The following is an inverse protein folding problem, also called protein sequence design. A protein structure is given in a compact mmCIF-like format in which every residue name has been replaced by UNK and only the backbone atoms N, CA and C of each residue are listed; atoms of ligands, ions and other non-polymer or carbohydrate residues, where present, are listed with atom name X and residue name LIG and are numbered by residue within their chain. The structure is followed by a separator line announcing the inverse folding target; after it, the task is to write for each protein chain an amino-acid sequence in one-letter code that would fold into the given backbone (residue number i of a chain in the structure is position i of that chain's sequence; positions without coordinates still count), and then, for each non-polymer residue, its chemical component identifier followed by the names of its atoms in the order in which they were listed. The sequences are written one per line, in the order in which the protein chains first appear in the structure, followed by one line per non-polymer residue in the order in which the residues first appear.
data_IF_095944910912
#
_entry.id   IF_095944910912
#
_cell.length_a   1.000
_cell.length_b   1.000
_cell.length_c   1.000
_cell.angle_alpha   90.00
_cell.angle_beta   90.00
_cell.angle_gamma   90.00
#
_symmetry.space_group_name_H-M   'P 1'
#
loop_
_entity.id
_entity.type
_entity.pdbx_description
1 polymer ?
#
# COMPACT_ATOMS: atom_id res chain seq x y z
N UNK A 1 -5.89 -2.31 0.38
CA UNK A 1 -6.92 -1.47 0.70
C UNK A 1 -8.22 -1.32 -0.50
N UNK A 2 -7.93 -1.02 -2.35
CA UNK A 2 -8.52 -0.72 -2.89
C UNK A 2 -9.81 -1.58 -2.82
N UNK A 3 -9.46 -2.83 -3.69
CA UNK A 3 -10.67 -4.09 -4.12
C UNK A 3 -11.36 -4.63 -2.48
N UNK A 4 -10.76 -4.61 -0.89
CA UNK A 4 -11.42 -4.53 -0.12
C UNK A 4 -12.76 -3.75 0.50
N UNK A 5 -12.47 -2.01 -0.44
CA UNK A 5 -13.41 -1.15 -0.38
C UNK A 5 -14.46 -1.25 -1.35
N UNK A 6 -14.07 -1.73 -2.94
CA UNK A 6 -14.87 -1.86 -4.02
C UNK A 6 -15.61 -3.19 -3.71
N UNK A 7 -14.92 -4.32 -3.29
CA UNK A 7 -15.57 -5.30 -3.30
C UNK A 7 -15.75 -6.10 -4.61
N UNK A 8 -15.51 -6.30 -5.34
CA UNK A 8 -15.55 -6.69 -6.99
C UNK A 8 -15.93 -8.08 -6.82
N UNK A 9 -17.23 -8.89 -7.26
CA UNK A 9 -17.23 -10.28 -7.27
C UNK A 9 -16.56 -11.21 -7.46
N UNK A 10 -15.50 -10.83 -8.18
CA UNK A 10 -14.51 -11.37 -8.34
C UNK A 10 -12.86 -10.61 -8.43
N UNK A 11 -11.77 -11.02 -8.29
CA UNK A 11 -10.65 -10.22 -8.02
C UNK A 11 -9.28 -11.53 -7.89
N UNK A 12 -7.90 -10.95 -9.11
CA UNK A 12 -6.72 -11.44 -8.91
C UNK A 12 -6.09 -10.24 -7.97
N UNK A 13 -5.75 -10.67 -6.88
CA UNK A 13 -4.96 -9.61 -5.86
C UNK A 13 -3.20 -10.50 -5.70
N UNK A 14 -2.58 -9.65 -6.98
CA UNK A 14 -1.21 -10.11 -7.04
C UNK A 14 -0.06 -9.03 -6.03
N UNK A 15 1.08 -9.22 -5.60
CA UNK A 15 1.92 -8.92 -5.35
C UNK A 15 3.60 -9.33 -5.33
N UNK A 16 4.37 -9.23 -5.65
CA UNK A 16 6.19 -9.62 -5.65
C UNK A 16 6.21 -9.83 -4.05
N UNK A 17 5.60 -9.45 -2.90
CA UNK A 17 5.80 -9.63 -1.77
C UNK A 17 5.21 -11.39 -0.97
N UNK A 18 6.27 -11.92 -1.27
CA UNK A 18 5.31 -13.57 -0.60
C UNK A 18 5.02 -13.51 0.43
N UNK A 19 5.08 -12.27 1.75
CA UNK A 19 4.74 -12.39 3.11
C UNK A 19 3.44 -12.19 3.19
N UNK A 20 3.02 -10.95 2.21
CA UNK A 20 2.02 -10.29 1.79
C UNK A 20 1.06 -10.81 1.68
N UNK A 21 0.73 -11.86 0.38
CA UNK A 21 0.01 -12.59 -0.38
C UNK A 21 0.08 -13.89 0.79
N UNK A 22 1.29 -14.53 1.26
CA UNK A 22 0.41 -15.69 1.95
C UNK A 22 -0.18 -15.17 3.61
N UNK A 23 0.08 -13.99 3.90
CA UNK A 23 -0.73 -13.62 4.96
C UNK A 23 -2.82 -13.46 4.19
N UNK A 24 -2.54 -13.53 3.57
CA UNK A 24 -4.00 -13.04 2.95
C UNK A 24 -4.49 -14.55 2.76
N UNK A 25 -3.87 -15.52 2.03
CA UNK A 25 -4.09 -17.12 2.10
C UNK A 25 -4.00 -17.52 3.46
N UNK A 26 -3.47 -17.28 4.91
CA UNK A 26 -3.84 -17.69 5.94
C UNK A 26 -5.20 -17.09 6.34
N UNK A 27 -5.47 -16.04 5.97
CA UNK A 27 -7.23 -15.73 6.37
C UNK A 27 -7.85 -16.26 5.62
N UNK A 28 -7.63 -16.29 4.27
CA UNK A 28 -8.66 -17.33 3.18
C UNK A 28 -9.11 -18.51 4.04
N UNK A 29 -7.37 -19.22 4.23
CA UNK A 29 -7.68 -20.51 4.86
C UNK A 29 -8.23 -20.34 6.74
N UNK A 30 -8.75 -19.95 7.03
CA UNK A 30 -9.05 -19.24 8.36
C UNK A 30 -7.96 -20.03 9.40
N UNK A 31 -6.85 -20.12 8.93
CA UNK A 31 -5.53 -20.21 9.99
C UNK A 31 -5.50 -18.82 10.83
N UNK A 32 -5.58 -18.06 9.84
CA UNK A 32 -5.47 -16.50 10.69
C UNK A 32 -7.09 -15.69 10.94
N UNK A 33 -7.55 -15.81 12.11
CA UNK A 33 -8.61 -15.54 12.55
C UNK A 33 -8.80 -14.23 13.36
N UNK A 34 -10.09 -13.59 13.93
CA UNK A 34 -9.72 -12.24 14.74
C UNK A 34 -9.39 -12.97 16.02
N UNK A 35 -9.75 -13.84 16.63
CA UNK A 35 -9.15 -15.01 17.42
C UNK A 35 -8.42 -15.11 18.09
N UNK A 36 -7.27 -15.54 17.04
CA UNK A 36 -5.90 -16.13 16.50
C UNK A 36 -4.97 -14.80 16.67
N UNK A 37 -5.43 -13.31 15.92
CA UNK A 37 -4.71 -12.58 15.97
C UNK A 37 -4.50 -11.79 17.57
N UNK A 38 -5.72 -11.95 18.29
CA UNK A 38 -6.28 -11.26 19.03
C UNK A 38 -4.93 -11.73 20.43
N UNK A 39 -5.25 -13.03 20.61
CA UNK A 39 -4.56 -14.04 21.22
C UNK A 39 -2.95 -13.81 21.33
N UNK A 40 -2.76 -13.88 20.12
CA UNK A 40 -0.87 -13.54 19.32
C UNK A 40 -0.60 -12.57 19.77
N UNK A 41 -1.47 -11.34 19.44
CA UNK A 41 -0.60 -9.86 19.83
C UNK A 41 -0.69 -9.53 21.37
N UNK A 42 -1.94 -9.99 21.75
CA UNK A 42 -1.95 -9.87 23.40
C UNK A 42 -0.89 -10.69 24.44
N UNK A 43 -0.33 -12.09 23.65
CA UNK A 43 0.60 -12.65 24.54
C UNK A 43 2.11 -11.98 23.60
N UNK A 44 2.46 -11.58 22.59
CA UNK A 44 3.43 -10.85 22.33
C UNK A 44 3.63 -9.72 22.63
N UNK A 45 2.64 -8.73 22.67
CA UNK A 45 2.60 -7.50 23.25
C UNK A 45 2.86 -6.89 24.54
N UNK A 46 2.66 -8.07 25.12
CA UNK A 46 3.26 -8.32 26.69
C UNK A 46 4.54 -8.41 26.31
N UNK A 47 5.28 -9.46 25.95
CA UNK A 47 6.56 -9.77 26.34
C UNK A 47 6.99 -8.38 25.86
N UNK A 48 6.60 -8.36 24.49
CA UNK A 48 7.12 -6.79 24.22
C UNK A 48 7.40 -5.46 25.02
N UNK A 49 6.41 -5.61 26.23
CA UNK A 49 6.50 -4.63 27.28
C UNK A 49 7.04 -4.48 28.29
N UNK A 50 7.44 -6.00 28.66
CA UNK A 50 8.45 -6.33 29.34
C UNK A 50 9.92 -6.29 29.63
N UNK A 51 10.06 -6.77 27.94
CA UNK A 51 11.71 -6.80 27.78
C UNK A 51 12.28 -6.16 26.67
N UNK A 52 10.67 -5.55 26.18
CA UNK A 52 11.25 -4.52 25.00
C UNK A 52 12.57 -4.75 24.16
N UNK A 53 13.02 -4.28 23.64
CA UNK A 53 13.52 -4.06 22.07
C UNK A 53 14.32 -5.55 21.73
N UNK A 54 14.77 -6.10 22.48
CA UNK A 54 15.27 -7.37 22.76
C UNK A 54 14.78 -8.12 22.30
N UNK A 55 13.72 -8.14 22.85
CA UNK A 55 12.26 -9.32 22.27
C UNK A 55 11.59 -8.95 20.82
N UNK A 56 11.40 -7.83 20.79
CA UNK A 56 11.37 -7.22 19.30
C UNK A 56 12.34 -8.00 18.09
N UNK A 57 13.33 -7.94 18.36
CA UNK A 57 14.44 -8.99 17.57
C UNK A 57 14.74 -10.10 17.65
N UNK A 58 13.95 -10.99 18.73
CA UNK A 58 14.04 -12.50 18.56
C UNK A 58 13.04 -12.54 17.54
N UNK A 59 11.72 -12.01 17.55
CA UNK A 59 10.77 -11.97 16.99
C UNK A 59 11.17 -11.46 15.47
N UNK A 60 11.97 -10.83 15.51
CA UNK A 60 12.32 -10.32 13.64
C UNK A 60 13.26 -11.69 13.29
N UNK A 61 14.25 -11.90 14.34
CA UNK A 61 14.97 -13.63 14.04
C UNK A 61 13.81 -14.74 13.76
N UNK A 62 13.20 -14.64 14.66
CA UNK A 62 12.07 -16.11 14.26
C UNK A 62 11.50 -15.95 12.85
N UNK A 63 10.92 -14.77 12.57
CA UNK A 63 9.67 -14.31 11.57
C UNK A 63 11.14 -14.62 10.72
N UNK A 64 12.40 -14.63 10.12
CA UNK A 64 13.18 -14.41 9.36
C UNK A 64 13.66 -16.13 8.88
N UNK A 65 13.30 -16.97 10.12
CA UNK A 65 13.54 -18.57 10.24
C UNK A 65 12.23 -18.75 9.20
N UNK A 66 10.97 -18.45 10.04
CA UNK A 66 9.87 -19.16 9.92
C UNK A 66 8.85 -19.02 8.95
N UNK A 67 9.14 -17.48 8.49
CA UNK A 67 8.56 -16.44 7.46
C UNK A 67 6.76 -16.82 8.06
N UNK A 68 6.48 -16.81 9.28
CA UNK A 68 5.09 -16.47 10.09
C UNK A 68 4.58 -15.79 10.06
N UNK A 69 3.11 -15.91 9.37
CA UNK A 69 2.32 -14.77 9.22
C UNK A 69 1.83 -13.79 10.13
N UNK A 70 1.89 -14.58 11.52
CA UNK A 70 1.77 -13.62 13.05
C UNK A 70 2.63 -12.97 13.28
N UNK A 71 3.50 -13.45 12.97
CA UNK A 71 5.09 -12.84 13.17
C UNK A 71 5.51 -11.28 12.27
N UNK A 72 5.14 -11.95 11.13
CA UNK A 72 4.71 -10.76 10.06
C UNK A 72 3.69 -9.48 10.59
N UNK A 73 2.89 -10.10 11.14
CA UNK A 73 1.85 -8.84 11.47
C UNK A 73 2.32 -8.13 12.98
N UNK A 74 2.72 -8.69 13.76
CA UNK A 74 3.26 -8.22 14.50
C UNK A 74 4.75 -6.91 14.26
N UNK A 75 5.70 -7.77 13.40
CA UNK A 75 7.03 -6.90 12.83
C UNK A 75 6.43 -5.97 12.42
N UNK A 76 5.61 -5.45 11.61
CA UNK A 76 4.63 -4.49 10.28
C UNK A 76 4.26 -3.76 11.90
N UNK A 77 3.43 -3.71 12.71
CA UNK A 77 2.90 -3.29 13.63
C UNK A 77 4.16 -2.91 15.04
N UNK A 78 5.06 -3.31 15.05
CA UNK A 78 6.14 -2.96 16.08
C UNK A 78 7.78 -2.18 15.32
N UNK A 79 7.25 -2.59 14.32
CA UNK A 79 8.71 -1.82 13.39
C UNK A 79 8.82 -0.22 13.07
N UNK A 80 9.81 0.71 12.41
CA UNK A 80 9.88 1.80 12.68
C UNK A 80 8.89 2.08 11.22
N UNK A 81 7.95 2.92 11.24
CA UNK A 81 6.74 3.62 10.73
C UNK A 81 5.89 2.69 9.66
N UNK A 82 6.10 1.00 10.51
CA UNK A 82 5.23 0.25 9.27
C UNK A 82 5.79 -0.22 8.08
N UNK A 83 7.20 0.08 8.06
CA UNK A 83 7.63 -0.47 6.67
C UNK A 83 7.45 -2.03 6.53
N UNK A 84 7.29 -2.02 5.42
CA UNK A 84 7.66 -3.74 5.24
C UNK A 84 8.88 -4.24 3.94
N UNK A 85 10.82 -3.47 4.93
CA UNK A 85 11.53 -4.07 3.90
C UNK A 85 12.15 -5.01 4.25
N UNK A 86 12.76 -5.49 3.27
CA UNK A 86 13.95 -6.55 3.59
C UNK A 86 15.27 -6.57 3.09
N UNK A 87 15.94 -7.19 3.20
CA UNK A 87 17.77 -7.22 2.73
C UNK A 87 17.59 -8.25 1.52
N UNK A 88 18.51 -8.09 0.73
CA UNK A 88 19.03 -9.10 -0.82
C UNK A 88 18.63 -10.40 -0.25
N UNK A 89 18.80 -10.46 1.02
CA UNK A 89 18.45 -12.11 1.56
C UNK A 89 16.89 -12.62 1.75
N UNK A 90 16.28 -11.54 1.65
CA UNK A 90 14.86 -11.92 1.77
C UNK A 90 14.81 -11.27 3.14
N UNK A 91 15.54 -11.19 3.52
CA UNK A 91 15.23 -11.28 5.61
C UNK A 91 14.35 -9.20 5.69
N UNK A 92 13.60 -9.44 6.67
CA UNK A 92 13.16 -8.80 7.39
C UNK A 92 14.27 -7.29 8.30
N UNK A 93 14.61 -6.43 8.02
CA UNK A 93 15.61 -5.57 8.45
C UNK A 93 15.13 -4.50 9.11
N UNK A 94 13.99 -3.73 9.11
CA UNK A 94 13.08 -2.76 9.50
C UNK A 94 13.95 -2.81 11.56
N UNK A 95 13.94 -1.56 11.72
CA UNK A 95 14.36 -1.84 13.30
C UNK A 95 12.92 -1.17 13.87
N UNK A 96 13.55 -1.82 15.63
CA UNK A 96 12.00 -1.28 16.42
C UNK A 96 11.65 0.13 16.76
N UNK A 97 10.25 0.34 16.50
CA UNK A 97 9.96 1.45 17.20
C UNK A 97 9.97 2.56 18.11
N UNK A 98 10.35 1.72 18.95
CA UNK A 98 10.19 1.80 20.70
C UNK A 98 9.12 2.68 21.09
N UNK A 99 7.94 1.85 20.78
CA UNK A 99 6.64 2.44 21.12
C UNK A 99 5.97 0.93 21.73
N UNK A 100 6.23 0.10 22.78
CA UNK A 100 5.59 -1.19 23.03
C UNK A 100 3.92 -0.59 23.24
N UNK A 101 3.53 0.49 23.39
CA UNK A 101 2.38 0.97 23.84
C UNK A 101 1.30 0.74 22.12
N UNK A 102 1.89 0.60 21.30
CA UNK A 102 0.87 0.45 20.30
C UNK A 102 0.63 -1.06 20.12
N UNK A 103 0.57 -2.11 20.99
CA UNK A 103 0.05 -3.40 21.68
C UNK A 103 -0.86 -3.17 23.17
N UNK A 104 -1.26 -1.61 23.24
CA UNK A 104 -2.39 -1.91 23.68
C UNK A 104 -4.17 -2.24 23.57
N UNK A 105 -4.50 -2.71 24.72
CA UNK A 105 -6.11 -3.15 24.17
C UNK A 105 -6.87 -2.82 23.37
N UNK A 106 -7.34 -1.67 22.88
CA UNK A 106 -7.66 -0.63 22.11
C UNK A 106 -7.52 -1.20 20.48
N UNK A 107 -5.77 -1.28 20.63
CA UNK A 107 -5.56 -1.14 19.33
C UNK A 107 -5.25 -2.66 18.98
N UNK A 108 -4.76 -3.64 19.90
CA UNK A 108 -5.12 -5.25 19.76
C UNK A 108 -7.01 -5.38 18.89
N UNK A 109 -7.61 -4.77 19.97
CA UNK A 109 -9.05 -4.93 19.28
C UNK A 109 -8.78 -4.57 17.78
N UNK A 110 -8.92 -3.11 17.57
CA UNK A 110 -9.19 -2.71 16.49
C UNK A 110 -8.55 -3.73 15.17
N UNK A 111 -7.01 -4.25 15.38
CA UNK A 111 -5.99 -5.27 14.49
C UNK A 111 -7.15 -6.24 14.39
N UNK A 112 -7.56 -6.54 15.03
CA UNK A 112 -8.91 -7.61 15.14
C UNK A 112 -9.60 -7.88 14.44
N UNK A 113 -10.43 -6.83 14.66
CA UNK A 113 -11.91 -6.43 13.91
C UNK A 113 -11.45 -5.91 12.56
N UNK A 114 -9.70 -5.59 12.02
CA UNK A 114 -9.86 -5.33 10.87
C UNK A 114 -9.83 -6.96 9.91
N UNK A 115 -8.84 -7.86 10.66
CA UNK A 115 -8.65 -8.82 10.33
C UNK A 115 -10.63 -9.36 10.01
N UNK A 116 -10.75 -9.58 10.75
CA UNK A 116 -12.56 -10.01 10.58
C UNK A 116 -13.49 -9.42 9.32
N UNK A 117 -13.03 -8.13 9.50
CA UNK A 117 -13.64 -7.60 8.36
C UNK A 117 -13.06 -8.00 6.76
N UNK A 118 -11.80 -8.29 6.90
CA UNK A 118 -11.13 -8.84 5.73
C UNK A 118 -11.64 -10.36 5.84
N UNK A 119 -11.86 -10.78 6.64
CA UNK A 119 -11.59 -12.27 6.51
C UNK A 119 -13.32 -12.40 5.83
N UNK A 120 -14.14 -11.73 6.28
CA UNK A 120 -15.86 -11.61 5.69
C UNK A 120 -15.26 -11.08 4.14
N UNK A 121 -15.11 -10.60 3.50
CA UNK A 121 -14.86 -9.83 2.30
C UNK A 121 -14.26 -10.86 1.66
N UNK A 122 -13.07 -11.52 1.72
CA UNK A 122 -12.58 -12.81 1.00
C UNK A 122 -13.80 -14.04 1.22
N UNK A 123 -14.09 -14.27 1.81
CA UNK A 123 -15.26 -15.81 2.27
C UNK A 123 -16.02 -15.17 1.52
N UNK A 124 -16.58 -14.10 1.35
CA UNK A 124 -17.92 -13.51 0.29
C UNK A 124 -17.88 -13.35 -1.22
N UNK A 125 -16.31 -13.48 -1.56
CA UNK A 125 -16.53 -13.13 -2.93
C UNK A 125 -15.22 -14.08 -3.00
N UNK A 126 -15.10 -14.28 -4.71
CA UNK A 126 -14.11 -15.07 -5.72
C UNK A 126 -13.04 -14.40 -5.91
N UNK A 127 -12.10 -14.19 -4.30
CA UNK A 127 -11.02 -13.15 -4.64
C UNK A 127 -9.45 -14.98 -4.45
N UNK A 128 -8.47 -14.55 -5.59
CA UNK A 128 -7.69 -15.03 -5.54
C UNK A 128 -6.45 -14.48 -5.48
N UNK A 129 -5.66 -14.36 -4.68
CA UNK A 129 -4.21 -13.88 -3.96
C UNK A 129 -3.17 -14.82 -4.71
N UNK A 130 -1.99 -14.09 -5.79
CA UNK A 130 -1.28 -14.88 -6.19
C UNK A 130 0.28 -14.19 -5.89
N UNK A 131 1.68 -14.42 -5.58
CA UNK A 131 2.85 -14.03 -5.79
C UNK A 131 3.38 -14.25 -7.00
N UNK A 132 3.21 -13.08 -7.77
CA UNK A 132 3.44 -12.70 -9.08
C UNK A 132 4.13 -11.35 -9.15
N UNK A 133 5.30 -10.74 -10.07
CA UNK A 133 5.67 -10.05 -10.58
C UNK A 133 4.34 -9.47 -11.59
N UNK A 134 4.56 -8.00 -11.54
CA UNK A 134 3.10 -7.33 -12.13
C UNK A 134 3.28 -7.73 -13.69
N UNK A 135 4.65 -7.99 -14.50
CA UNK A 135 4.30 -8.34 -16.35
C UNK A 135 3.17 -9.84 -16.52
N UNK A 136 3.57 -10.90 -15.02
CA UNK A 136 3.07 -11.82 -14.93
C UNK A 136 1.49 -11.69 -15.14
N UNK A 137 0.87 -10.83 -13.73
CA UNK A 137 -0.44 -10.78 -13.54
C UNK A 137 -0.82 -9.99 -14.76
N UNK A 138 -0.44 -8.65 -15.21
CA UNK A 138 -1.27 -8.23 -16.07
C UNK A 138 -1.06 -8.85 -17.76
N UNK A 139 -0.51 -9.49 -18.11
CA UNK A 139 -0.50 -10.68 -18.99
C UNK A 139 -1.60 -11.45 -18.69
N UNK A 140 -2.61 -11.80 -17.46
CA UNK A 140 -4.10 -12.30 -17.48
C UNK A 140 -5.10 -11.97 -17.70
N UNK A 141 -4.59 -10.71 -18.31
CA UNK A 141 -5.65 -9.59 -18.02
C UNK A 141 -6.82 -9.78 -18.93
N UNK A 142 -7.92 -9.71 -19.53
CA UNK A 142 -8.65 -9.43 -20.60
C UNK A 142 -9.42 -8.58 -20.59
N UNK A 143 -10.22 -8.50 -21.73
CA UNK A 143 -11.32 -7.35 -22.29
C UNK A 143 -12.18 -6.83 -21.34
N UNK A 144 -12.57 -8.10 -20.55
CA UNK A 144 -13.61 -7.76 -19.57
C UNK A 144 -13.49 -7.39 -18.26
N UNK A 145 -11.62 -7.06 -18.14
CA UNK A 145 -11.06 -7.08 -16.68
C UNK A 145 -10.76 -5.71 -16.51
N UNK A 146 -11.25 -5.25 -15.44
CA UNK A 146 -10.29 -4.05 -15.02
C UNK A 146 -9.10 -4.06 -14.14
N UNK A 147 -8.10 -3.75 -13.98
CA UNK A 147 -7.03 -3.72 -13.97
C UNK A 147 -6.88 -2.45 -12.67
N UNK A 148 -6.54 -2.58 -11.44
CA UNK A 148 -5.93 -1.47 -10.75
C UNK A 148 -4.28 -1.47 -10.34
N UNK A 149 -3.27 -0.37 -10.72
CA UNK A 149 -1.95 -0.75 -10.51
C UNK A 149 -1.47 0.55 -9.24
N UNK A 150 -0.89 -0.27 -8.66
CA UNK A 150 -0.75 0.45 -7.35
C UNK A 150 1.36 0.53 -7.33
N UNK A 151 2.06 0.74 -8.52
CA UNK A 151 3.23 0.67 -8.46
C UNK A 151 4.34 1.72 -6.63
N UNK A 152 5.45 1.37 -6.97
CA UNK A 152 6.39 2.05 -6.61
C UNK A 152 6.41 3.33 -7.01
N UNK A 153 6.28 4.59 -5.90
CA UNK A 153 6.35 5.83 -6.53
C UNK A 153 8.10 6.08 -6.93
N UNK A 154 8.47 6.53 -8.25
CA UNK A 154 9.80 7.25 -8.89
C UNK A 154 9.70 8.27 -8.21
N UNK A 155 11.12 8.28 -7.82
CA UNK A 155 12.15 9.78 -7.42
C UNK A 155 11.37 9.50 -5.68
N UNK A 156 10.98 8.88 -5.06
CA UNK A 156 10.65 8.69 -3.94
C UNK A 156 11.47 6.84 -3.19
N UNK A 157 12.35 7.33 -2.30
CA UNK A 157 13.34 5.78 -1.66
C UNK A 157 12.49 5.31 -1.20
N UNK A 158 12.20 4.44 -1.86
CA UNK A 158 11.10 3.19 -1.68
C UNK A 158 11.92 2.08 -1.41
N UNK A 159 12.28 1.67 0.10
CA UNK A 159 12.99 0.32 0.46
C UNK A 159 12.15 -0.70 -0.14
N UNK A 160 12.08 -1.23 -1.32
CA UNK A 160 10.99 -2.84 -1.58
C UNK A 160 11.96 -3.26 -1.78
N UNK A 161 11.97 -5.02 -1.63
CA UNK A 161 12.45 -6.05 -1.99
C UNK A 161 13.03 -6.13 -3.26
N UNK A 162 12.22 -5.53 -4.29
CA UNK A 162 13.13 -5.55 -5.86
C UNK A 162 13.50 -4.27 -5.62
N UNK A 163 14.37 -3.64 -6.62
CA UNK A 163 15.05 -2.25 -6.85
C UNK A 163 13.70 -1.81 -7.71
N UNK A 164 13.07 -0.55 -7.86
CA UNK A 164 12.29 -0.02 -8.57
C UNK A 164 12.73 1.10 -9.40
N UNK A 165 13.19 0.65 -10.69
CA UNK A 165 13.95 2.03 -11.46
C UNK A 165 12.78 2.68 -13.23
N UNK A 166 13.24 3.34 -13.08
CA UNK A 166 12.97 4.11 -14.44
C UNK A 166 11.79 3.83 -15.60
N UNK A 167 13.35 2.23 -15.78
CA UNK A 167 12.78 1.55 -16.92
C UNK A 167 11.48 0.24 -16.70
N UNK A 168 11.60 0.65 -15.64
CA UNK A 168 10.48 -0.63 -15.03
C UNK A 168 8.97 0.37 -15.02
N UNK A 169 9.09 1.53 -14.74
CA UNK A 169 8.20 2.79 -14.80
C UNK A 169 7.50 2.46 -15.83
N UNK A 170 8.78 3.01 -16.91
CA UNK A 170 7.83 3.01 -18.27
C UNK A 170 7.90 2.05 -18.81
N UNK A 171 7.94 0.72 -18.46
CA UNK A 171 7.88 -0.59 -19.22
C UNK A 171 5.97 -0.99 -18.65
N UNK A 172 5.83 -0.85 -17.61
CA UNK A 172 4.54 -0.86 -16.70
C UNK A 172 3.76 0.12 -17.39
N UNK A 173 4.08 1.23 -17.67
CA UNK A 173 2.86 2.16 -18.33
C UNK A 173 2.92 1.51 -19.82
N UNK A 174 3.90 1.36 -20.50
CA UNK A 174 3.32 0.87 -21.64
C UNK A 174 2.07 -0.14 -21.58
N UNK A 175 2.78 -1.43 -21.16
CA UNK A 175 1.59 -2.76 -20.59
C UNK A 175 0.67 -2.38 -20.35
N UNK A 176 0.25 -1.17 -19.62
CA UNK A 176 -0.74 -0.88 -19.00
C UNK A 176 -1.63 -0.38 -19.97
N UNK A 177 -1.24 0.86 -21.04
CA UNK A 177 -1.66 1.27 -22.56
C UNK A 177 -2.32 0.39 -23.21
N UNK A 178 -0.97 -0.71 -23.11
CA UNK A 178 -1.80 -1.90 -24.15
C UNK A 178 -2.78 -2.79 -23.65
N UNK A 179 -3.82 -2.90 -22.32
CA UNK A 179 -4.32 -3.58 -22.14
C UNK A 179 -5.52 -3.72 -22.72
N UNK A 180 -6.19 -4.84 -23.16
CA UNK A 180 -7.22 -4.67 -23.64
C UNK A 180 -9.05 -4.40 -22.90
N UNK A 181 -8.56 -4.40 -21.80
CA UNK A 181 -9.95 -3.72 -20.54
C UNK A 181 -9.37 -2.28 -20.22
N UNK A 182 -9.73 -2.20 -18.85
CA UNK A 182 -9.67 -1.09 -18.75
C UNK A 182 -8.32 -1.13 -17.15
N UNK A 183 -7.79 0.19 -17.16
CA UNK A 183 -7.26 0.20 -15.69
C UNK A 183 -7.47 1.76 -15.09
N UNK A 184 -6.67 1.86 -13.81
CA UNK A 184 -6.61 2.59 -13.12
C UNK A 184 -4.94 2.43 -12.43
N UNK A 185 -4.44 4.06 -12.14
CA UNK A 185 -3.21 3.61 -11.89
C UNK A 185 -2.94 4.82 -10.84
N UNK A 186 -2.47 4.23 -9.32
CA UNK A 186 -2.36 5.78 -8.40
C UNK A 186 -0.79 6.23 -8.29
N UNK A 187 -0.87 7.03 -8.59
CA UNK A 187 0.59 7.93 -8.58
C UNK A 187 0.49 9.29 -7.59
N UNK A 188 1.65 9.57 -7.27
CA UNK A 188 2.27 10.89 -6.69
C UNK A 188 2.37 11.51 -7.78
N UNK A 189 1.35 13.05 -8.21
CA UNK A 189 1.91 14.15 -9.07
C UNK A 189 2.85 15.18 -8.88
N UNK A 190 2.61 15.96 -7.40
CA UNK A 190 3.72 16.68 -6.97
C UNK A 190 3.34 17.18 -5.41
N UNK A 191 4.34 17.38 -5.06
CA UNK A 191 4.34 18.56 -3.75
C UNK A 191 4.91 19.57 -3.88
N UNK A 192 4.98 20.68 -3.20
CA UNK A 192 5.70 21.93 -2.55
C UNK A 192 7.37 22.03 -3.66
N UNK A 193 7.70 20.83 -3.64
CA UNK A 193 9.10 20.83 -3.78
C UNK A 193 9.42 20.36 -5.13
N UNK A 194 8.64 19.15 -5.65
CA UNK A 194 9.25 18.37 -6.72
C UNK A 194 7.60 18.05 -7.18
N UNK A 195 7.95 17.71 -8.74
CA UNK A 195 6.53 17.43 -9.52
C UNK A 195 7.28 16.07 -10.11
N UNK A 196 6.53 15.31 -10.62
CA UNK A 196 6.82 13.97 -10.96
C UNK A 196 6.37 13.96 -12.19
N UNK A 197 7.94 14.27 -13.14
CA UNK A 197 8.10 14.41 -14.50
C UNK A 197 7.67 12.75 -15.12
N UNK A 198 7.69 11.77 -14.67
CA UNK A 198 6.83 10.57 -15.67
C UNK A 198 5.60 10.71 -15.93
N UNK A 199 5.06 11.25 -14.93
CA UNK A 199 3.73 10.83 -15.28
C UNK A 199 2.88 11.85 -16.30
N UNK A 200 3.49 13.24 -16.64
CA UNK A 200 3.92 13.43 -18.27
C UNK A 200 4.68 13.15 -19.29
N UNK A 201 5.84 12.56 -18.86
CA UNK A 201 6.54 11.78 -20.22
C UNK A 201 5.45 10.46 -20.39
N UNK A 202 4.81 9.50 -19.65
CA UNK A 202 4.78 8.41 -19.43
C UNK A 202 3.10 8.28 -19.77
N UNK A 203 2.00 9.08 -19.31
CA UNK A 203 0.84 8.69 -18.59
C UNK A 203 -0.27 9.69 -19.11
N UNK A 204 0.77 10.93 -20.15
CA UNK A 204 -0.28 11.73 -20.73
C UNK A 204 -1.37 11.37 -21.40
N UNK A 205 -1.72 10.30 -21.68
CA UNK A 205 -2.72 9.71 -22.83
C UNK A 205 -4.27 9.86 -21.78
N UNK A 206 -3.76 9.47 -20.37
CA UNK A 206 -4.86 8.84 -19.62
C UNK A 206 -5.53 9.89 -19.42
N UNK A 207 -6.66 9.88 -18.54
CA UNK A 207 -7.63 10.73 -17.93
C UNK A 207 -7.25 10.79 -16.46
N UNK A 208 -6.85 11.81 -15.93
CA UNK A 208 -6.25 12.37 -14.18
C UNK A 208 -7.21 12.61 -12.97
N UNK A 209 -7.11 12.00 -12.09
CA UNK A 209 -7.91 12.64 -11.61
C UNK A 209 -7.30 12.98 -9.90
N UNK A 210 -7.12 14.17 -9.59
CA UNK A 210 -6.23 14.60 -8.74
C UNK A 210 -6.81 14.92 -7.16
N UNK A 211 -6.52 14.53 -5.60
CA UNK A 211 -6.56 14.43 -5.10
C UNK A 211 -5.71 14.98 -4.39
N UNK A 212 -5.43 15.89 -3.16
CA UNK A 212 -5.12 16.66 -2.12
C UNK A 212 -4.82 15.61 -0.80
N UNK A 213 -3.68 15.14 -0.62
CA UNK A 213 -3.69 14.02 0.76
C UNK A 213 -2.31 14.38 1.24
N UNK A 214 -2.22 15.01 2.88
CA UNK A 214 -2.07 15.20 3.76
C UNK A 214 -0.89 13.91 4.94
N UNK A 215 0.26 14.09 4.15
CA UNK A 215 1.03 12.81 4.87
C UNK A 215 1.72 13.17 6.33
N UNK A 216 1.22 12.81 7.34
CA UNK A 216 1.24 13.10 9.03
C UNK A 216 2.97 12.32 9.00
N UNK A 217 3.44 11.13 8.30
CA UNK A 217 4.29 10.28 8.57
C UNK A 217 5.76 10.93 7.43
N UNK A 218 6.90 11.59 8.17
CA UNK A 218 8.08 11.87 7.75
C UNK A 218 8.94 11.67 8.74
N UNK A 219 10.41 11.31 8.55
CA UNK A 219 11.81 11.20 9.22
C UNK A 219 12.04 12.75 10.20
N UNK A 220 11.44 13.97 8.89
CA UNK A 220 11.79 15.24 8.79
C UNK A 220 10.31 15.83 8.31
N UNK A 221 10.17 16.82 9.50
CA UNK A 221 9.07 17.68 9.55
C UNK A 221 8.58 18.68 8.20
N UNK A 222 9.81 18.85 6.94
CA UNK A 222 10.02 19.20 6.16
C UNK A 222 9.01 17.90 4.42
N UNK A 223 9.37 16.46 4.90
CA UNK A 223 8.35 15.67 4.39
C UNK A 223 6.76 14.99 4.53
N UNK A 224 6.33 15.99 6.05
CA UNK A 224 5.01 16.32 6.61
C UNK A 224 4.31 17.35 5.03
N UNK A 225 4.00 16.60 4.26
CA UNK A 225 2.87 17.89 3.85
C UNK A 225 1.70 17.41 2.67
N UNK A 226 1.20 18.74 2.14
CA UNK A 226 0.31 17.99 1.15
C UNK A 226 1.11 17.80 -0.08
N UNK A 227 0.27 16.29 -0.85
CA UNK A 227 0.94 15.66 -1.70
C UNK A 227 -0.24 15.92 -2.43
N UNK A 228 -0.58 16.16 -4.06
CA UNK A 228 -1.26 15.53 -4.75
C UNK A 228 -0.68 14.64 -5.39
N UNK A 229 -1.86 13.69 -4.95
CA UNK A 229 -1.77 11.80 -5.60
C UNK A 229 -2.43 12.32 -6.86
N UNK A 230 -2.55 11.30 -7.74
CA UNK A 230 -3.37 11.19 -9.23
C UNK A 230 -3.23 9.65 -9.37
N UNK A 231 -5.50 9.32 -10.02
CA UNK A 231 -5.90 8.53 -9.83
C UNK A 231 -5.78 8.54 -11.76
N UNK A 232 -4.77 7.82 -12.85
CA UNK A 232 -4.92 7.96 -14.03
C UNK A 232 -5.53 6.56 -14.11
N UNK A 233 -6.30 6.98 -15.36
CA UNK A 233 -7.94 6.13 -15.62
C UNK A 233 -7.41 6.35 -17.22
N UNK A 234 -7.40 4.83 -17.71
CA UNK A 234 -7.70 4.68 -19.29
C UNK A 234 -8.96 5.15 -20.02
N UNK A 235 -8.48 6.04 -20.95
CA UNK A 235 -9.89 6.97 -21.77
C UNK A 235 -11.13 5.85 -21.75
N UNK A 236 -12.08 6.76 -21.34
CA UNK A 236 -13.43 6.10 -21.35
C UNK A 236 -13.83 5.42 -20.63
N UNK A 237 -13.03 4.88 -19.36
CA UNK A 237 -13.20 4.20 -18.06
C UNK A 237 -13.76 5.26 -17.26
N UNK A 238 -13.47 6.01 -17.13
CA UNK A 238 -14.10 7.53 -16.06
C UNK A 238 -15.59 7.55 -15.82
N UNK A 239 -15.59 7.23 -14.62
CA UNK A 239 -17.84 7.88 -14.39
C UNK A 239 -18.33 8.58 -15.33
N UNK A 240 -17.37 9.59 -14.97
CA UNK A 240 -18.01 11.08 -15.42
C UNK A 240 -16.88 11.61 -16.37
N UNK A 241 -17.38 12.38 -17.64
CA UNK A 241 -16.50 12.99 -18.31
C UNK A 241 -16.32 14.16 -17.78
N UNK A 242 -14.63 14.55 -18.00
CA UNK A 242 -13.94 15.97 -17.08
C UNK A 242 -14.80 16.62 -18.39
N UNK A 243 -15.95 17.70 -17.65
CA UNK A 243 -16.20 19.11 -18.95
C UNK A 243 -14.93 20.05 -18.84
N UNK A 244 -13.71 19.94 -18.47
CA UNK A 244 -12.54 20.24 -18.85
C UNK A 244 -11.44 19.49 -18.89
N UNK A 245 -10.34 19.29 -19.84
CA UNK A 245 -8.91 18.80 -19.83
C UNK A 245 -8.22 19.20 -18.48
N UNK A 246 -8.59 19.16 -17.04
CA UNK A 246 -7.51 19.30 -16.26
C UNK A 246 -6.53 18.79 -16.03
N UNK A 247 -6.09 18.83 -17.51
CA UNK A 247 -4.13 18.51 -17.07
C UNK A 247 -3.54 17.97 -15.73
N UNK A 248 -3.42 17.43 -15.94
CA UNK A 248 -2.25 17.19 -14.64
C UNK A 248 -1.01 18.34 -14.71
N UNK A 249 -1.02 19.31 -15.38
CA UNK A 249 -0.27 20.41 -15.95
C UNK A 249 -0.62 21.95 -15.27
N UNK A 250 -2.09 21.86 -15.14
CA UNK A 250 -2.36 22.87 -13.91
C UNK A 250 -2.08 22.66 -12.71
N UNK A 251 -1.00 23.11 -11.82
CA UNK A 251 -0.77 23.65 -10.98
C UNK A 251 -2.51 23.87 -10.33
N UNK A 252 -3.07 23.18 -9.52
CA UNK A 252 -3.91 24.10 -8.84
C UNK A 252 -3.47 24.42 -7.09
N UNK A 253 -3.10 26.26 -7.60
CA UNK A 253 -2.89 26.61 -6.18
C UNK A 253 -3.79 26.77 -5.59
N UNK A 254 -5.34 26.54 -5.85
CA UNK A 254 -6.02 26.72 -4.86
C UNK A 254 -6.03 25.76 -3.73
N UNK A 255 -6.19 24.37 -4.70
CA UNK A 255 -6.45 22.93 -3.97
C UNK A 255 -5.30 23.20 -2.59
N UNK A 256 -4.09 23.87 -3.07
CA UNK A 256 -2.94 23.65 -2.18
C UNK A 256 -3.29 24.99 -0.94
N UNK A 257 -3.55 26.16 -1.19
CA UNK A 257 -4.07 27.23 -0.48
C UNK A 257 -5.21 26.41 0.72
N UNK A 258 -6.10 25.78 0.58
CA UNK A 258 -7.16 25.51 1.32
C UNK A 258 -6.56 24.60 2.29
N UNK A 259 -5.63 23.59 2.16
CA UNK A 259 -4.86 22.78 3.08
C UNK A 259 -3.97 23.48 4.18
N UNK A 260 -3.80 24.19 3.26
CA UNK A 260 -3.07 25.34 4.03
C UNK A 260 -3.57 26.40 4.86
N UNK A 261 -5.05 26.71 4.77
CA UNK A 261 -5.48 27.85 5.29
C UNK A 261 -6.71 27.67 6.31
N UNK A 262 -6.66 26.81 7.25
CA UNK A 262 -7.23 26.68 8.64
C UNK A 262 -6.30 26.60 9.71
N UNK A 263 -5.31 26.76 9.97
CA UNK A 263 -4.20 26.57 11.19
C UNK A 263 -3.81 27.99 11.44
N UNK A 264 -4.37 29.37 10.99
CA UNK A 264 -4.07 30.38 12.06
C UNK A 264 -5.48 31.12 12.88
N UNK A 265 -5.84 30.40 13.70
CA UNK A 265 -6.24 30.58 15.07
C UNK A 265 -6.80 29.59 16.20
N UNK A 266 -6.15 29.36 16.81
CA UNK A 266 -6.79 28.97 18.41
C UNK A 266 -5.23 28.34 19.24
#
# INVERSE_FOLDING_TARGET
VVAFNLAPARALLADSNPHIIRFYRAIQQQQITRATVQHFLQQEGQQLCTIGADYYYTVRDRFNQTQDSLDFLFLNRACFNGLMRFNRQGHFNVPFCRKPQRFSPSYITKIANQVQWVAQQIQTHDWEFQVAPWPVTLAQATATDFVYLDPPYIGRHADYCTPWEQADAEALALAAQALPGGFAASMWLHNQYRQNAHVAACWAATECRVQAHFYHVGAKELWRGAIAEALLIKPGYAAYPMTEPDFCQKTDEAAIALAYGEDEHS
#
